data_IF_181885597095
#
_entry.id   IF_181885597095
#
_cell.length_a   1.000
_cell.length_b   1.000
_cell.length_c   1.000
_cell.angle_alpha   90.00
_cell.angle_beta   90.00
_cell.angle_gamma   90.00
#
_symmetry.space_group_name_H-M   'P 1'
#
loop_
_entity.id
_entity.type
_entity.pdbx_description
1 polymer ?
#
# COMPACT_ATOMS: atom_id res chain seq x y z
N UNK A 1 18.43 -29.30 9.21
CA UNK A 1 17.51 -30.31 9.95
C UNK A 1 16.22 -29.84 10.12
N UNK A 2 14.93 -31.03 9.64
CA UNK A 2 13.65 -30.78 9.77
C UNK A 2 13.17 -30.84 10.58
N UNK A 3 13.01 -29.59 12.13
CA UNK A 3 12.33 -29.88 13.16
C UNK A 3 10.97 -30.55 12.64
N UNK A 4 10.74 -31.87 12.89
CA UNK A 4 9.60 -32.43 13.18
C UNK A 4 8.80 -32.25 14.58
N UNK A 5 7.92 -31.81 14.30
CA UNK A 5 7.07 -31.81 15.41
C UNK A 5 6.20 -33.23 15.74
N UNK A 6 6.68 -33.33 16.84
CA UNK A 6 6.33 -34.70 17.33
C UNK A 6 4.83 -35.24 17.67
N UNK A 7 4.01 -33.45 17.37
CA UNK A 7 2.24 -33.58 17.25
C UNK A 7 1.88 -34.73 16.46
N UNK A 8 2.11 -34.57 14.91
CA UNK A 8 1.73 -35.52 14.15
C UNK A 8 1.26 -37.03 14.37
N UNK A 9 1.77 -37.21 15.68
CA UNK A 9 1.69 -38.87 15.58
C UNK A 9 0.71 -39.24 17.24
N UNK A 10 0.28 -38.47 18.15
CA UNK A 10 -0.12 -38.36 18.69
C UNK A 10 -2.10 -37.63 18.37
N UNK A 11 -2.09 -37.08 16.87
CA UNK A 11 -3.53 -36.88 16.35
C UNK A 11 -4.13 -37.89 16.08
N UNK A 12 -3.50 -38.96 16.01
CA UNK A 12 -4.04 -40.32 15.69
C UNK A 12 -4.26 -41.23 16.94
N UNK A 13 -4.03 -41.13 17.70
CA UNK A 13 -4.05 -41.79 19.24
C UNK A 13 -5.61 -41.17 19.80
N UNK A 14 -5.63 -39.94 19.30
CA UNK A 14 -6.97 -39.79 20.33
C UNK A 14 -8.36 -39.41 19.20
N UNK A 15 -8.75 -41.09 18.32
CA UNK A 15 -9.57 -41.12 17.87
C UNK A 15 -10.45 -42.72 18.51
N UNK A 16 -10.56 -43.11 19.84
CA UNK A 16 -10.82 -43.83 20.10
C UNK A 16 -11.25 -44.31 21.53
N UNK A 17 -10.63 -43.54 22.53
CA UNK A 17 -11.38 -43.60 23.80
C UNK A 17 -10.75 -42.02 24.82
N UNK A 18 -12.05 -42.14 24.66
CA UNK A 18 -12.39 -40.68 25.49
C UNK A 18 -12.61 -40.61 26.97
N UNK A 19 -11.49 -40.63 27.81
CA UNK A 19 -11.86 -41.68 29.32
C UNK A 19 -12.84 -40.53 29.93
N UNK A 20 -13.05 -40.88 31.14
CA UNK A 20 -14.12 -40.14 32.21
C UNK A 20 -13.41 -38.72 32.74
N UNK A 21 -12.82 -38.13 32.36
CA UNK A 21 -12.14 -36.89 32.60
C UNK A 21 -13.04 -35.70 31.95
N UNK A 22 -13.92 -35.74 31.51
CA UNK A 22 -15.09 -35.04 30.18
C UNK A 22 -16.29 -34.54 30.90
N UNK A 23 -16.58 -35.22 32.36
CA UNK A 23 -17.37 -34.73 32.94
C UNK A 23 -17.00 -32.97 33.37
N UNK A 24 -16.24 -33.05 33.31
CA UNK A 24 -15.88 -31.65 34.03
C UNK A 24 -14.92 -30.90 33.67
N UNK A 25 -15.40 -30.27 32.17
CA UNK A 25 -14.60 -28.79 32.01
C UNK A 25 -14.88 -27.77 33.18
N UNK A 26 -15.92 -28.10 33.46
CA UNK A 26 -15.87 -26.84 34.99
C UNK A 26 -14.89 -27.51 36.07
N UNK A 27 -14.33 -28.60 36.35
CA UNK A 27 -13.47 -28.68 37.78
C UNK A 27 -11.90 -28.32 37.46
N UNK A 28 -11.84 -28.45 36.39
CA UNK A 28 -10.64 -28.24 35.46
C UNK A 28 -10.40 -26.83 35.40
N UNK A 29 -11.52 -26.01 35.72
CA UNK A 29 -11.41 -24.13 35.79
C UNK A 29 -11.23 -24.37 37.37
N UNK A 30 -11.29 -25.20 38.36
CA UNK A 30 -11.21 -24.62 39.60
C UNK A 30 -9.89 -24.43 39.95
N UNK A 31 -9.83 -23.07 40.40
CA UNK A 31 -8.25 -22.55 40.89
C UNK A 31 -7.72 -23.36 42.33
N UNK A 32 -8.67 -24.17 42.81
CA UNK A 32 -7.88 -25.18 43.98
C UNK A 32 -8.14 -26.85 43.16
N UNK A 33 -7.53 -27.06 42.41
CA UNK A 33 -7.40 -28.09 41.95
C UNK A 33 -5.98 -28.61 41.87
N UNK A 34 -5.88 -29.21 42.32
CA UNK A 34 -4.26 -30.20 42.67
C UNK A 34 -3.64 -31.38 41.80
N UNK A 35 -2.93 -31.17 41.01
CA UNK A 35 -2.41 -32.04 40.34
C UNK A 35 -1.66 -33.50 40.90
N UNK A 36 -1.37 -33.06 42.31
CA UNK A 36 -0.46 -33.72 42.85
C UNK A 36 -1.14 -35.30 42.77
N UNK A 37 -2.37 -35.47 42.97
CA UNK A 37 -2.93 -36.79 42.91
C UNK A 37 -3.63 -37.37 41.84
N UNK A 38 -2.90 -37.01 40.66
CA UNK A 38 -2.96 -37.71 39.40
C UNK A 38 -1.73 -38.22 38.92
N UNK A 39 -2.32 -39.52 38.12
CA UNK A 39 -1.33 -40.14 37.99
C UNK A 39 -0.28 -39.28 36.71
N UNK A 40 0.87 -39.93 36.33
CA UNK A 40 1.78 -39.64 35.38
C UNK A 40 0.93 -39.58 34.00
N UNK A 41 0.13 -40.53 33.70
CA UNK A 41 -0.89 -40.85 32.37
C UNK A 41 -1.67 -39.68 32.17
N UNK A 42 -2.50 -39.40 33.46
CA UNK A 42 -3.71 -38.57 33.62
C UNK A 42 -2.91 -36.82 33.74
N UNK A 43 -1.65 -36.81 33.97
CA UNK A 43 -0.98 -35.13 34.29
C UNK A 43 -1.00 -34.87 32.61
N UNK A 44 -0.44 -35.81 31.49
CA UNK A 44 0.11 -35.91 30.16
C UNK A 44 -1.44 -35.67 29.54
N UNK A 45 -2.56 -36.15 29.76
CA UNK A 45 -3.43 -36.26 29.19
C UNK A 45 -4.34 -34.60 29.75
N UNK A 46 -3.96 -34.25 30.81
CA UNK A 46 -4.19 -33.18 30.81
C UNK A 46 -3.59 -31.82 30.57
N UNK A 47 -1.90 -32.13 29.97
CA UNK A 47 -1.19 -31.38 29.69
C UNK A 47 -2.11 -31.23 28.73
N UNK A 48 -2.02 -32.06 27.50
CA UNK A 48 -2.50 -32.27 26.03
C UNK A 48 -3.60 -31.08 25.89
N UNK A 49 -4.87 -31.41 27.27
CA UNK A 49 -6.18 -30.87 26.82
C UNK A 49 -5.94 -29.38 26.47
N UNK A 50 -4.86 -28.93 27.64
CA UNK A 50 -4.50 -27.56 28.01
C UNK A 50 -4.05 -27.06 26.74
N UNK A 51 -3.22 -27.46 26.07
CA UNK A 51 -2.27 -27.07 25.15
C UNK A 51 -3.15 -27.28 23.95
N UNK A 52 -4.09 -27.86 23.67
CA UNK A 52 -5.58 -27.82 22.90
C UNK A 52 -6.48 -26.65 22.90
N UNK A 53 -6.95 -26.24 24.21
CA UNK A 53 -7.65 -25.22 24.88
C UNK A 53 -6.70 -23.76 24.27
N UNK A 54 -5.58 -23.65 24.11
CA UNK A 54 -4.86 -22.32 24.13
C UNK A 54 -5.06 -22.13 22.94
N UNK A 55 -5.40 -23.05 21.81
CA UNK A 55 -6.06 -22.25 20.20
C UNK A 55 -7.45 -21.77 19.97
N UNK A 56 -8.24 -21.96 21.08
CA UNK A 56 -9.46 -22.06 21.09
C UNK A 56 -9.71 -20.06 20.98
N UNK A 57 -9.26 -19.24 22.41
CA UNK A 57 -10.51 -17.98 22.68
C UNK A 57 -8.68 -17.34 24.00
N UNK A 58 -8.67 -16.24 23.89
CA UNK A 58 -7.23 -15.37 24.43
C UNK A 58 -7.86 -15.62 25.78
N UNK A 59 -9.14 -16.10 26.48
CA UNK A 59 -9.62 -16.49 27.63
C UNK A 59 -9.21 -17.90 27.76
N UNK A 60 -9.55 -18.42 26.94
CA UNK A 60 -8.78 -19.97 27.07
C UNK A 60 -7.64 -20.35 27.01
N UNK A 61 -6.15 -19.25 26.14
CA UNK A 61 -5.60 -19.52 26.56
C UNK A 61 -5.02 -18.93 27.64
N UNK A 62 -5.06 -17.63 28.27
CA UNK A 62 -4.63 -17.16 29.36
C UNK A 62 -4.51 -18.50 30.62
N UNK A 63 -6.26 -18.95 30.89
CA UNK A 63 -6.49 -20.03 31.67
C UNK A 63 -5.76 -21.09 31.75
N UNK A 64 -5.63 -21.83 30.79
CA UNK A 64 -4.56 -23.07 30.35
C UNK A 64 -3.45 -22.82 30.22
N UNK A 65 -2.57 -21.68 30.11
CA UNK A 65 -1.53 -21.16 30.23
C UNK A 65 -1.14 -21.12 31.92
N UNK A 66 -2.05 -20.14 32.25
CA UNK A 66 -2.18 -20.27 34.05
C UNK A 66 -1.97 -21.41 34.91
N UNK A 67 -2.71 -22.38 34.06
CA UNK A 67 -2.69 -23.84 34.84
C UNK A 67 -1.89 -24.92 34.66
N UNK A 68 -1.38 -24.57 33.14
CA UNK A 68 0.02 -25.56 32.76
C UNK A 68 0.95 -24.54 33.77
N UNK A 69 1.04 -23.42 34.33
CA UNK A 69 2.14 -22.92 34.57
C UNK A 69 2.39 -23.57 36.38
N UNK A 70 1.30 -23.47 37.20
CA UNK A 70 0.62 -23.99 38.34
C UNK A 70 1.18 -25.24 38.84
N UNK A 71 0.53 -25.91 37.58
CA UNK A 71 0.51 -27.73 37.80
C UNK A 71 2.17 -27.95 37.18
N UNK A 72 3.05 -27.35 37.09
CA UNK A 72 3.92 -27.57 36.14
C UNK A 72 3.84 -28.43 34.85
N UNK A 73 3.14 -28.61 34.24
CA UNK A 73 1.98 -29.38 33.22
C UNK A 73 3.35 -29.32 31.90
N UNK A 74 3.88 -27.84 32.23
CA UNK A 74 5.12 -28.45 30.50
C UNK A 74 6.35 -28.91 30.79
N UNK A 75 6.46 -29.97 32.13
CA UNK A 75 7.23 -30.64 32.25
C UNK A 75 7.38 -32.28 31.55
N UNK A 76 5.58 -32.11 31.76
CA UNK A 76 5.04 -33.47 31.17
C UNK A 76 5.49 -33.61 30.32
N UNK A 77 5.08 -32.21 29.27
CA UNK A 77 4.99 -32.56 27.82
C UNK A 77 6.69 -31.98 27.16
N UNK A 78 7.49 -32.40 27.89
CA UNK A 78 9.21 -32.35 27.82
C UNK A 78 9.82 -31.40 27.66
N UNK A 79 9.15 -30.03 28.07
CA UNK A 79 9.94 -28.71 28.25
C UNK A 79 10.33 -28.48 29.48
N UNK A 80 11.77 -27.87 29.27
CA UNK A 80 13.03 -27.96 30.07
C UNK A 80 12.03 -26.21 31.26
N UNK A 81 11.20 -25.04 30.34
CA UNK A 81 10.64 -24.22 31.14
C UNK A 81 9.04 -24.21 30.22
N UNK A 82 8.30 -23.60 31.25
CA UNK A 82 7.27 -22.70 30.93
C UNK A 82 7.07 -21.86 29.61
N UNK A 83 8.44 -21.21 29.88
CA UNK A 83 8.79 -20.00 28.61
C UNK A 83 8.99 -20.47 26.97
N UNK A 84 9.89 -21.73 27.67
CA UNK A 84 10.15 -22.18 26.53
C UNK A 84 8.84 -23.11 25.75
N UNK A 85 7.70 -23.61 26.12
CA UNK A 85 6.18 -24.26 26.19
C UNK A 85 5.67 -23.25 25.63
N UNK A 86 5.52 -21.80 26.10
CA UNK A 86 5.11 -20.79 25.30
C UNK A 86 5.15 -20.00 24.44
N UNK A 87 6.56 -20.45 23.82
CA UNK A 87 7.15 -19.65 22.90
C UNK A 87 7.25 -20.92 21.72
N UNK A 88 7.35 -22.76 21.62
CA UNK A 88 7.15 -23.34 20.69
C UNK A 88 6.10 -23.62 20.56
N UNK A 89 5.06 -24.15 21.64
CA UNK A 89 4.05 -24.20 21.06
C UNK A 89 2.58 -23.50 20.89
N UNK A 90 2.92 -22.55 21.72
CA UNK A 90 1.84 -20.95 21.77
C UNK A 90 2.26 -20.07 20.88
N UNK A 91 3.53 -20.00 19.99
CA UNK A 91 3.88 -18.68 19.44
C UNK A 91 3.76 -17.45 20.45
N UNK A 92 3.82 -17.85 21.79
CA UNK A 92 3.77 -16.20 22.20
C UNK A 92 4.82 -15.54 22.87
N UNK A 93 5.53 -14.67 23.26
CA UNK A 93 6.39 -14.41 23.62
C UNK A 93 6.25 -14.65 25.25
N UNK A 94 7.20 -14.33 26.20
CA UNK A 94 7.70 -14.21 27.04
C UNK A 94 6.95 -13.56 28.29
N UNK A 95 7.11 -11.94 27.63
CA UNK A 95 6.10 -11.30 28.46
C UNK A 95 4.47 -11.17 28.38
N UNK A 96 4.45 -11.90 27.07
CA UNK A 96 2.48 -12.03 27.23
C UNK A 96 1.85 -12.88 27.51
N UNK A 97 3.26 -14.33 27.70
CA UNK A 97 2.79 -15.80 28.60
C UNK A 97 2.63 -14.91 30.20
N UNK A 98 3.43 -14.08 30.59
CA UNK A 98 3.46 -13.44 32.49
C UNK A 98 2.24 -12.73 32.36
N UNK A 99 2.04 -12.00 31.31
CA UNK A 99 0.75 -10.84 31.16
C UNK A 99 -0.57 -11.72 31.36
N UNK A 100 -0.61 -12.48 30.54
CA UNK A 100 -1.69 -13.67 30.50
C UNK A 100 -1.86 -14.33 31.68
N UNK A 101 -0.99 -15.16 32.27
CA UNK A 101 -1.37 -16.03 33.55
C UNK A 101 -1.55 -15.09 34.63
N UNK A 102 -0.69 -13.78 34.88
CA UNK A 102 -0.88 -13.03 35.78
C UNK A 102 -2.68 -12.17 35.65
N UNK A 103 -2.53 -12.13 34.55
CA UNK A 103 -4.27 -11.89 34.76
C UNK A 103 -5.23 -12.44 35.38
N UNK A 104 -5.11 -13.73 34.77
CA UNK A 104 -6.26 -14.88 35.45
C UNK A 104 -5.78 -14.79 37.00
N UNK A 105 -4.52 -15.10 37.45
CA UNK A 105 -4.11 -15.31 38.60
C UNK A 105 -5.01 -14.13 39.67
N UNK A 106 -4.95 -13.00 38.90
CA UNK A 106 -5.42 -11.78 39.83
C UNK A 106 -7.23 -11.61 39.63
N UNK A 107 -7.61 -12.13 38.41
CA UNK A 107 -9.01 -11.91 38.05
C UNK A 107 -9.93 -12.91 38.35
N UNK A 108 -9.22 -14.39 38.33
CA UNK A 108 -9.80 -15.36 38.14
C UNK A 108 -10.75 -16.28 37.08
N UNK A 109 -11.08 -17.00 37.00
CA UNK A 109 -11.88 -17.87 35.73
C UNK A 109 -13.37 -17.67 35.56
N UNK A 110 -13.85 -16.44 36.44
CA UNK A 110 -15.63 -16.07 36.18
C UNK A 110 -15.79 -15.45 34.77
N UNK A 111 -17.36 -15.80 34.56
CA UNK A 111 -17.77 -15.22 33.39
C UNK A 111 -17.71 -14.02 32.91
N UNK A 112 -17.84 -13.34 33.88
CA UNK A 112 -17.79 -11.32 33.85
C UNK A 112 -16.14 -11.41 33.29
N UNK A 113 -15.21 -12.35 33.56
CA UNK A 113 -13.72 -11.85 33.29
C UNK A 113 -13.47 -12.23 31.69
N UNK A 114 -14.12 -13.69 31.36
CA UNK A 114 -14.13 -14.21 29.98
C UNK A 114 -14.99 -13.19 29.18
N UNK A 115 -16.23 -12.41 29.53
CA UNK A 115 -16.70 -11.68 28.54
C UNK A 115 -15.84 -10.37 28.13
N UNK A 116 -15.11 -9.92 29.50
CA UNK A 116 -14.65 -8.76 29.17
C UNK A 116 -12.98 -8.72 28.41
N UNK A 117 -12.35 -9.41 28.69
CA UNK A 117 -11.09 -10.24 27.83
C UNK A 117 -11.25 -10.57 26.72
N UNK A 118 -12.49 -11.40 26.17
CA UNK A 118 -13.08 -11.65 24.95
C UNK A 118 -13.60 -10.34 23.95
N UNK A 119 -13.83 -9.85 24.69
CA UNK A 119 -14.68 -8.12 24.27
C UNK A 119 -13.21 -7.83 23.63
N UNK A 120 -12.42 -6.96 24.39
CA UNK A 120 -10.94 -6.55 24.81
C UNK A 120 -9.47 -6.70 25.04
N UNK A 121 -8.82 -8.05 24.34
CA UNK A 121 -8.06 -8.95 24.71
C UNK A 121 -6.82 -7.95 25.38
N UNK A 122 -6.31 -6.77 24.42
CA UNK A 122 -5.49 -6.00 24.15
C UNK A 122 -5.67 -4.96 25.35
N UNK A 123 -6.95 -4.60 25.84
CA UNK A 123 -7.32 -3.28 26.55
C UNK A 123 -7.17 -4.42 27.93
N UNK A 124 -8.15 -5.21 28.11
CA UNK A 124 -7.97 -5.68 29.13
C UNK A 124 -6.79 -6.31 29.95
N UNK A 125 -5.93 -6.38 28.99
CA UNK A 125 -4.76 -6.82 29.68
C UNK A 125 -3.59 -5.78 30.11
N UNK A 126 -4.36 -4.41 29.39
CA UNK A 126 -3.41 -3.50 30.10
C UNK A 126 -3.81 -2.80 31.20
N UNK A 127 -5.55 -2.98 31.25
CA UNK A 127 -5.56 -2.54 32.62
C UNK A 127 -5.63 -3.07 33.70
N UNK A 128 -5.45 -4.65 33.76
CA UNK A 128 -4.97 -5.37 34.29
C UNK A 128 -3.37 -5.08 35.00
N UNK A 129 -2.61 -4.73 34.20
CA UNK A 129 -1.21 -4.71 34.13
C UNK A 129 -1.44 -3.16 35.30
N UNK A 130 -2.29 -2.05 35.04
CA UNK A 130 -2.94 -0.61 35.49
C UNK A 130 -3.44 -1.12 37.04
N UNK A 131 -4.37 -2.00 37.08
CA UNK A 131 -4.49 -2.20 38.64
C UNK A 131 -3.21 -3.16 39.41
N UNK A 132 -2.83 -4.13 39.04
CA UNK A 132 -1.87 -4.75 39.86
C UNK A 132 -0.39 -3.50 39.82
N UNK A 133 -0.10 -2.82 38.99
CA UNK A 133 0.72 -1.82 39.79
C UNK A 133 -0.23 -1.16 40.58
N UNK A 134 -0.95 -0.50 41.17
CA UNK A 134 -1.88 0.48 41.76
C UNK A 134 -2.11 -0.46 43.02
N UNK A 135 -2.16 -1.48 42.65
CA UNK A 135 -2.21 -2.72 44.16
C UNK A 135 -0.92 -2.60 44.68
N UNK A 136 -0.22 -2.67 44.17
CA UNK A 136 1.82 -2.90 44.55
C UNK A 136 1.64 -1.19 45.42
N UNK A 137 1.14 -0.67 44.78
CA UNK A 137 1.28 1.22 45.53
C UNK A 137 0.83 1.07 46.61
N UNK A 138 -0.15 -0.32 47.03
CA UNK A 138 -0.98 0.26 48.19
C UNK A 138 -2.35 1.77 48.05
N UNK A 139 -2.52 1.88 46.35
CA UNK A 139 -3.48 2.51 46.26
C UNK A 139 -4.94 2.17 45.96
N UNK A 140 -5.85 2.59 46.56
CA UNK A 140 -7.19 2.14 46.46
C UNK A 140 -8.13 2.35 44.50
N UNK A 141 -8.71 1.71 44.45
CA UNK A 141 -8.89 1.65 42.94
C UNK A 141 -10.55 2.82 43.03
N UNK A 142 -9.98 3.38 42.43
CA UNK A 142 -11.51 4.74 42.92
C UNK A 142 -11.62 4.63 41.45
N UNK A 143 -13.30 4.84 41.09
CA UNK A 143 -13.99 5.34 39.82
C UNK A 143 -13.90 6.64 39.55
N UNK A 144 -13.88 7.25 37.89
CA UNK A 144 -14.05 7.99 37.81
C UNK A 144 -15.01 9.19 38.52
N UNK A 145 -15.66 8.50 39.10
CA UNK A 145 -16.67 9.44 40.50
C UNK A 145 -16.40 9.54 41.33
N UNK A 146 -15.19 8.96 42.06
CA UNK A 146 -14.72 9.30 43.02
C UNK A 146 -14.75 7.97 44.42
N UNK A 147 -15.53 7.14 43.98
CA UNK A 147 -16.09 5.77 44.53
C UNK A 147 -15.08 4.65 44.82
N UNK A 148 -14.66 4.39 45.78
CA UNK A 148 -13.59 3.30 46.05
C UNK A 148 -15.13 1.99 45.31
N UNK A 149 -13.57 1.18 44.61
CA UNK A 149 -14.57 0.14 43.97
C UNK A 149 -13.31 -1.16 44.11
N UNK A 150 -13.94 -2.48 43.59
CA UNK A 150 -13.19 -3.76 43.01
C UNK A 150 -12.49 -3.63 41.95
N UNK A 151 -11.43 -4.88 41.60
CA UNK A 151 -10.61 -4.81 40.87
C UNK A 151 -11.35 -5.29 39.18
N UNK A 152 -12.31 -5.83 39.82
CA UNK A 152 -13.43 -6.20 38.70
C UNK A 152 -14.36 -5.15 37.74
N UNK A 153 -14.81 -4.47 39.00
CA UNK A 153 -15.54 -3.23 38.24
C UNK A 153 -14.88 -2.26 37.84
N UNK A 154 -13.46 -1.68 38.39
CA UNK A 154 -12.47 -1.08 37.47
C UNK A 154 -12.10 -1.38 36.23
N UNK A 155 -11.91 -2.63 36.33
CA UNK A 155 -11.75 -3.10 34.77
C UNK A 155 -12.82 -3.06 33.81
N UNK A 156 -14.26 -3.58 34.57
CA UNK A 156 -15.27 -3.47 33.41
C UNK A 156 -15.95 -1.52 33.40
N UNK A 157 -15.65 -0.30 33.72
CA UNK A 157 -15.25 0.56 33.33
C UNK A 157 -14.90 0.84 32.51
N UNK A 158 -13.28 0.43 32.66
CA UNK A 158 -12.28 0.89 31.58
C UNK A 158 -12.56 0.87 30.19
N UNK A 159 -12.74 -0.59 30.44
CA UNK A 159 -12.89 -0.91 29.06
C UNK A 159 -14.08 -0.85 28.63
N UNK A 160 -15.45 -0.39 29.19
CA UNK A 160 -16.10 0.02 28.93
C UNK A 160 -16.56 1.46 28.11
N UNK A 161 -15.77 2.52 29.03
CA UNK A 161 -15.22 3.73 28.20
C UNK A 161 -14.65 4.09 26.91
N UNK A 162 -13.49 2.78 27.14
CA UNK A 162 -12.98 2.78 26.07
C UNK A 162 -13.84 2.23 24.64
N UNK A 163 -14.70 1.39 24.96
CA UNK A 163 -16.00 0.72 23.81
C UNK A 163 -16.29 1.80 23.28
N UNK A 164 -17.03 2.53 24.32
CA UNK A 164 -17.91 4.20 24.03
C UNK A 164 -17.24 4.56 23.11
N UNK A 165 -15.78 5.43 23.47
CA UNK A 165 -15.12 6.76 22.49
C UNK A 165 -14.72 5.11 21.27
N UNK A 166 -14.21 4.25 21.09
CA UNK A 166 -14.06 3.68 19.59
C UNK A 166 -15.39 3.67 18.56
N UNK A 167 -16.23 3.10 19.53
CA UNK A 167 -18.27 3.80 18.84
C UNK A 167 -18.01 4.75 18.22
N UNK A 168 -17.51 6.18 19.22
CA UNK A 168 -18.07 7.31 19.08
C UNK A 168 -16.65 7.67 17.44
N UNK A 169 -15.94 7.04 17.52
CA UNK A 169 -14.97 7.30 16.16
C UNK A 169 -15.50 6.68 15.00
N UNK A 170 -15.92 5.16 15.37
CA UNK A 170 -16.09 4.86 14.39
C UNK A 170 -17.19 4.65 13.61
N UNK A 171 -18.31 5.50 14.81
CA UNK A 171 -19.17 6.50 13.59
C UNK A 171 -19.16 7.87 13.13
N UNK A 172 -17.81 8.24 13.80
CA UNK A 172 -17.13 9.47 12.77
C UNK A 172 -16.61 9.11 11.39
N UNK A 173 -15.75 8.21 11.53
CA UNK A 173 -15.42 7.38 10.27
C UNK A 173 -16.37 7.05 9.36
N UNK A 174 -17.51 6.22 9.55
CA UNK A 174 -18.61 5.95 8.79
C UNK A 174 -19.05 7.12 8.22
N UNK A 175 -19.08 7.89 8.65
CA UNK A 175 -19.78 9.39 8.06
C UNK A 175 -18.50 9.78 6.85
N UNK A 176 -17.34 10.30 7.40
CA UNK A 176 -16.17 10.72 6.48
C UNK A 176 -16.74 10.09 5.51
N UNK A 177 -16.68 8.72 5.32
CA UNK A 177 -16.50 7.85 4.67
C UNK A 177 -17.86 7.66 3.13
N UNK A 178 -19.21 7.94 4.26
CA UNK A 178 -20.12 8.58 3.09
C UNK A 178 -19.79 9.98 2.19
N UNK A 179 -19.51 10.46 2.83
CA UNK A 179 -19.34 12.07 2.46
C UNK A 179 -17.93 11.84 0.96
N UNK A 180 -17.31 10.99 1.65
CA UNK A 180 -16.09 10.48 0.38
C UNK A 180 -16.74 10.12 -0.66
N UNK A 181 -17.69 8.97 -0.84
CA UNK A 181 -18.30 8.02 -1.88
C UNK A 181 -19.27 8.88 -2.35
N UNK A 182 -19.65 10.59 -1.79
CA UNK A 182 -20.94 11.43 -2.41
C UNK A 182 -19.85 12.29 -3.30
N UNK A 183 -18.57 12.67 -2.53
CA UNK A 183 -17.99 13.75 -3.59
C UNK A 183 -17.27 12.77 -4.87
N UNK A 184 -16.83 11.44 -4.52
CA UNK A 184 -16.35 11.03 -5.83
C UNK A 184 -17.26 10.55 -6.40
N UNK A 185 -18.98 10.04 -6.52
CA UNK A 185 -19.85 10.27 -7.53
C UNK A 185 -20.28 11.32 -8.10
N UNK A 186 -20.07 12.61 -7.72
CA UNK A 186 -20.15 14.10 -8.05
C UNK A 186 -18.84 14.03 -8.83
N UNK A 187 -17.98 13.43 -8.62
CA UNK A 187 -16.89 13.58 -9.47
C UNK A 187 -16.36 12.92 -10.74
N UNK A 188 -17.19 11.60 -10.45
CA UNK A 188 -17.86 10.84 -11.71
C UNK A 188 -18.59 11.54 -12.33
N UNK A 189 -19.24 12.19 -12.25
CA UNK A 189 -20.18 12.88 -12.91
C UNK A 189 -19.76 13.69 -13.86
N UNK A 190 -19.32 14.98 -13.28
CA UNK A 190 -18.24 16.27 -13.92
C UNK A 190 -17.44 15.64 -14.74
N UNK A 191 -16.35 14.69 -14.59
CA UNK A 191 -15.87 13.62 -15.43
C UNK A 191 -16.84 13.38 -16.45
N UNK A 192 -17.76 12.85 -16.97
CA UNK A 192 -18.27 12.05 -17.80
C UNK A 192 -18.85 13.60 -18.33
N UNK A 193 -19.32 14.58 -17.96
CA UNK A 193 -19.73 15.73 -18.61
C UNK A 193 -18.49 16.75 -19.29
N UNK A 194 -17.15 16.50 -18.85
CA UNK A 194 -16.53 16.89 -19.47
C UNK A 194 -16.01 15.96 -20.52
N UNK A 195 -15.95 14.96 -20.45
CA UNK A 195 -15.57 14.08 -21.59
C UNK A 195 -16.84 13.83 -23.11
N UNK A 196 -18.12 14.72 -22.22
CA UNK A 196 -18.82 14.74 -23.69
C UNK A 196 -18.72 16.29 -24.26
N UNK A 197 -18.16 17.22 -23.80
CA UNK A 197 -17.85 18.69 -23.89
C UNK A 197 -16.44 18.20 -24.83
N UNK A 198 -15.53 17.83 -24.63
CA UNK A 198 -14.46 17.49 -25.42
C UNK A 198 -14.76 16.98 -26.90
N UNK A 199 -15.83 15.69 -26.76
CA UNK A 199 -16.34 14.99 -27.87
C UNK A 199 -16.82 16.22 -28.83
N UNK A 200 -17.74 16.84 -28.31
CA UNK A 200 -18.59 17.75 -28.94
C UNK A 200 -17.35 18.86 -29.73
N UNK A 201 -16.24 19.40 -29.25
CA UNK A 201 -15.39 20.37 -29.58
C UNK A 201 -14.79 19.52 -30.32
N UNK A 202 -14.22 18.22 -30.38
CA UNK A 202 -13.29 17.70 -31.29
C UNK A 202 -14.22 17.67 -32.51
N UNK A 203 -15.47 17.23 -32.47
CA UNK A 203 -16.56 17.44 -33.76
C UNK A 203 -16.35 18.75 -33.97
N UNK A 204 -16.73 19.88 -33.29
CA UNK A 204 -16.58 21.18 -33.62
C UNK A 204 -15.41 21.18 -34.71
N UNK A 205 -14.27 21.03 -34.81
CA UNK A 205 -13.13 21.24 -34.38
C UNK A 205 -12.30 20.78 -36.17
N UNK A 206 -13.02 19.17 -36.37
CA UNK A 206 -13.31 18.40 -37.46
C UNK A 206 -14.43 19.24 -38.47
N UNK A 207 -15.87 19.32 -38.34
CA UNK A 207 -16.39 20.61 -39.23
C UNK A 207 -15.52 21.11 -39.39
N UNK A 208 -14.67 22.36 -38.74
CA UNK A 208 -14.27 23.53 -39.13
C UNK A 208 -13.25 22.94 -39.75
N UNK A 209 -12.16 21.72 -40.31
CA UNK A 209 -11.41 21.60 -41.09
C UNK A 209 -11.99 21.28 -42.19
N UNK A 210 -12.67 20.65 -42.53
CA UNK A 210 -13.85 20.14 -43.37
C UNK A 210 -14.11 21.48 -44.27
N UNK A 211 -14.68 22.48 -43.46
CA UNK A 211 -15.60 23.11 -44.18
C UNK A 211 -14.32 24.70 -44.46
N UNK A 212 -13.00 24.69 -43.87
CA UNK A 212 -12.05 25.65 -43.99
C UNK A 212 -11.26 25.07 -45.21
N UNK A 213 -11.29 23.26 -45.66
CA UNK A 213 -10.56 23.17 -46.67
C UNK A 213 -9.11 23.05 -46.03
N UNK A 214 -8.73 23.48 -44.82
CA UNK A 214 -7.81 23.45 -44.18
C UNK A 214 -7.14 21.56 -44.12
N UNK A 215 -6.44 21.61 -45.28
CA UNK A 215 -5.72 20.31 -45.19
C UNK A 215 -4.09 20.12 -44.73
N UNK A 216 -3.84 19.90 -43.35
CA UNK A 216 -2.77 19.96 -42.43
C UNK A 216 -1.32 20.12 -43.37
N UNK A 217 -1.67 18.27 -44.30
CA UNK A 217 -0.47 19.02 -44.99
C UNK A 217 -0.64 19.91 -46.16
N UNK A 218 -1.33 20.46 -46.91
CA UNK A 218 -1.19 21.70 -47.48
C UNK A 218 -0.71 22.90 -47.06
N UNK A 219 -0.94 23.21 -45.71
CA UNK A 219 -0.84 23.97 -45.13
C UNK A 219 1.02 23.56 -44.84
N UNK A 220 1.42 22.62 -44.42
CA UNK A 220 3.11 22.17 -44.05
C UNK A 220 3.87 22.27 -45.64
N UNK A 221 2.68 21.89 -46.36
CA UNK A 221 3.23 22.45 -47.92
C UNK A 221 3.55 24.03 -47.97
N UNK A 222 2.79 24.66 -47.85
CA UNK A 222 3.08 25.75 -48.11
C UNK A 222 4.38 26.66 -47.32
N UNK A 223 4.19 26.66 -46.00
CA UNK A 223 4.86 26.58 -44.85
C UNK A 223 6.55 26.28 -45.65
N UNK A 224 7.10 25.02 -45.96
CA UNK A 224 8.24 24.74 -46.83
C UNK A 224 8.53 25.53 -47.58
N UNK A 225 7.48 25.30 -48.83
CA UNK A 225 7.65 26.25 -49.71
C UNK A 225 8.10 27.98 -49.78
N UNK A 226 7.02 28.74 -48.27
CA UNK A 226 7.63 30.29 -48.19
C UNK A 226 9.35 30.08 -47.42
N UNK A 227 9.29 28.91 -46.91
CA UNK A 227 10.50 28.81 -46.42
C UNK A 227 12.25 28.64 -47.22
N UNK A 228 12.00 28.40 -48.15
CA UNK A 228 12.52 28.32 -49.41
C UNK A 228 12.51 29.54 -50.09
N UNK A 229 11.42 29.85 -50.48
CA UNK A 229 11.50 31.03 -51.65
C UNK A 229 12.68 32.05 -50.31
N UNK A 230 12.23 32.63 -49.30
CA UNK A 230 12.67 33.33 -48.21
C UNK A 230 14.71 32.87 -48.31
N UNK A 231 15.29 31.53 -48.28
CA UNK A 231 16.29 31.29 -48.73
C UNK A 231 16.85 32.15 -50.06
N UNK A 232 16.29 31.68 -51.05
CA UNK A 232 16.10 32.27 -52.56
C UNK A 232 16.39 33.46 -52.16
N UNK A 233 15.66 34.31 -51.64
CA UNK A 233 15.93 36.20 -51.24
C UNK A 233 16.61 36.11 -50.68
N UNK A 234 17.72 35.41 -49.63
CA UNK A 234 18.51 35.97 -49.05
C UNK A 234 19.50 35.58 -49.96
N UNK A 235 19.88 34.52 -50.72
CA UNK A 235 21.19 34.07 -51.81
C UNK A 235 20.96 35.44 -52.78
N UNK A 236 19.83 35.63 -52.90
CA UNK A 236 20.09 36.83 -54.64
C UNK A 236 20.20 37.79 -53.50
N UNK A 237 19.96 38.47 -52.74
CA UNK A 237 20.37 39.69 -52.05
C UNK A 237 21.96 39.61 -51.60
N UNK A 238 22.76 38.60 -51.58
CA UNK A 238 23.56 38.11 -50.91
C UNK A 238 24.70 38.67 -52.47
N UNK A 239 23.92 37.61 -53.92
CA UNK A 239 24.72 37.75 -54.97
C UNK A 239 24.61 39.19 -55.92
N UNK A 240 23.63 39.70 -54.89
CA UNK A 240 23.60 41.12 -55.86
C UNK A 240 24.79 41.85 -55.62
N UNK A 241 24.89 41.90 -53.70
CA UNK A 241 26.08 42.86 -52.42
C UNK A 241 27.15 42.26 -53.54
N UNK A 242 27.94 40.97 -53.82
CA UNK A 242 28.61 40.83 -53.92
C UNK A 242 28.97 41.11 -55.36
N UNK A 243 28.01 40.80 -56.47
CA UNK A 243 27.67 41.69 -57.56
C UNK A 243 28.24 43.63 -57.78
N UNK A 244 27.57 44.16 -56.76
CA UNK A 244 27.68 45.43 -56.57
C UNK A 244 29.55 45.61 -55.84
N UNK A 245 30.04 45.16 -55.55
CA UNK A 245 31.39 44.73 -55.10
C UNK A 245 32.15 44.96 -55.72
N UNK A 246 32.41 43.65 -56.52
CA UNK A 246 32.66 43.20 -58.22
C UNK A 246 32.94 44.92 -58.87
N UNK A 247 31.85 45.53 -58.83
CA UNK A 247 31.62 46.69 -60.04
C UNK A 247 32.72 47.57 -59.26
N UNK A 248 33.29 47.76 -57.88
CA UNK A 248 33.72 48.74 -56.87
C UNK A 248 35.19 48.68 -56.93
N UNK A 249 35.99 47.08 -57.75
CA UNK A 249 37.13 46.90 -57.65
C UNK A 249 37.78 48.16 -58.54
N UNK A 250 38.43 49.03 -57.86
CA UNK A 250 40.29 50.22 -58.12
C UNK A 250 40.20 49.29 -59.59
N UNK A 251 40.43 50.11 -60.79
CA UNK A 251 41.30 49.90 -62.15
C UNK A 251 42.96 49.41 -61.41
N UNK A 252 43.28 49.72 -60.64
CA UNK A 252 45.13 49.49 -60.21
C UNK A 252 45.06 47.93 -60.20
N UNK A 253 43.91 46.92 -59.63
CA UNK A 253 43.93 46.08 -59.06
C UNK A 253 43.43 44.99 -60.30
N UNK A 254 42.89 45.94 -61.38
CA UNK A 254 42.16 44.63 -62.52
C UNK A 254 43.39 44.36 -62.78
N UNK A 255 43.97 43.07 -62.83
CA UNK A 255 44.56 42.55 -63.58
C UNK A 255 43.77 41.03 -64.69
N UNK A 256 44.39 40.91 -65.79
CA UNK A 256 43.98 40.02 -66.88
C UNK A 256 43.65 38.91 -66.44
N UNK A 257 44.51 38.08 -65.42
CA UNK A 257 44.31 36.89 -64.69
C UNK A 257 43.34 37.02 -63.75
N UNK A 258 42.50 37.75 -63.21
CA UNK A 258 41.46 38.41 -62.26
C UNK A 258 40.30 38.20 -63.22
N UNK A 259 40.28 39.14 -64.26
CA UNK A 259 39.23 38.89 -65.73
C UNK A 259 38.75 37.42 -66.12
N UNK A 260 40.06 36.96 -66.52
CA UNK A 260 39.52 35.67 -66.78
C UNK A 260 39.27 35.02 -66.26
N UNK A 261 39.49 34.97 -64.59
CA UNK A 261 38.83 33.72 -63.56
C UNK A 261 37.36 34.35 -63.13
N UNK A 262 37.11 36.15 -63.31
CA UNK A 262 35.28 36.25 -62.94
C UNK A 262 35.19 35.98 -64.94
N UNK A 263 35.20 35.70 -65.44
CA UNK A 263 34.62 35.50 -66.97
C UNK A 263 34.62 33.79 -66.47
N UNK A 264 35.63 33.04 -66.11
CA UNK A 264 35.41 31.49 -65.97
C UNK A 264 34.02 31.34 -64.97
N UNK A 265 34.19 31.92 -63.93
CA UNK A 265 33.34 31.78 -63.22
C UNK A 265 31.57 32.23 -63.21
N UNK A 266 31.40 33.35 -64.32
CA UNK A 266 30.25 33.49 -64.32
C UNK A 266 30.13 32.17 -65.43
N UNK A 267 30.70 32.42 -66.85
CA UNK A 267 30.13 31.28 -67.81
C UNK A 267 29.82 29.91 -66.79
N UNK A 268 30.65 29.22 -65.97
CA UNK A 268 30.28 28.07 -65.15
C UNK A 268 29.30 28.27 -64.34
N UNK A 269 28.53 29.61 -63.94
CA UNK A 269 27.07 29.31 -63.32
C UNK A 269 26.14 29.64 -64.33
N UNK A 270 26.47 30.25 -65.48
CA UNK A 270 25.21 30.47 -66.19
C UNK A 270 25.10 29.26 -66.82
N UNK A 271 25.98 27.75 -67.10
CA UNK A 271 25.86 26.83 -67.49
C UNK A 271 24.68 25.77 -66.53
N UNK A 272 25.30 26.19 -65.09
CA UNK A 272 24.80 25.25 -64.15
C UNK A 272 23.23 26.00 -64.00
N UNK A 273 23.15 26.87 -64.32
CA UNK A 273 21.86 28.07 -64.18
C UNK A 273 20.76 27.30 -64.98
N UNK A 274 21.07 26.96 -66.48
CA UNK A 274 20.58 26.49 -67.67
C UNK A 274 20.35 25.15 -67.22
N UNK A 275 21.33 24.42 -66.57
CA UNK A 275 21.02 23.04 -66.45
C UNK A 275 20.27 23.00 -65.09
N UNK A 276 20.00 23.45 -64.32
CA UNK A 276 19.08 23.62 -63.14
C UNK A 276 17.50 24.03 -64.19
N UNK A 277 17.52 25.19 -64.91
CA UNK A 277 16.34 25.68 -65.21
C UNK A 277 15.36 24.62 -66.01
N UNK A 278 16.46 23.61 -67.24
CA UNK A 278 16.11 22.06 -67.80
C UNK A 278 15.58 21.46 -66.65
N UNK A 279 16.23 21.38 -65.56
CA UNK A 279 15.78 19.90 -64.50
C UNK A 279 14.31 20.43 -63.90
N UNK A 280 14.13 21.51 -63.74
CA UNK A 280 12.76 22.29 -62.76
C UNK A 280 12.09 22.18 -64.45
N UNK A 281 12.44 22.87 -65.22
CA UNK A 281 11.15 23.02 -66.23
C UNK A 281 10.57 21.31 -66.37
N UNK A 282 11.69 20.12 -66.28
CA UNK A 282 10.86 19.23 -66.65
C UNK A 282 10.29 18.51 -65.14
N UNK A 283 10.55 18.88 -64.09
CA UNK A 283 9.86 18.53 -62.95
C UNK A 283 8.71 19.29 -62.92
N UNK A 284 7.97 20.62 -63.76
CA UNK A 284 6.98 20.92 -63.75
C UNK A 284 6.38 20.48 -64.43
N UNK A 285 6.55 19.95 -65.69
CA UNK A 285 6.19 18.97 -67.08
C UNK A 285 5.22 18.14 -66.64
N UNK A 286 6.40 17.23 -65.93
CA UNK A 286 6.00 15.95 -65.59
C UNK A 286 4.85 16.25 -64.45
N UNK A 287 5.06 17.37 -63.64
CA UNK A 287 3.17 17.47 -62.49
C UNK A 287 2.26 17.79 -62.76
N UNK A 288 2.22 18.66 -64.50
CA UNK A 288 1.09 19.16 -64.94
C UNK A 288 0.81 18.03 -66.15
N UNK A 289 1.38 16.34 -65.96
CA UNK A 289 0.83 15.72 -67.11
C UNK A 289 0.01 14.28 -66.31
N UNK A 290 0.35 14.69 -64.90
CA UNK A 290 -0.30 13.35 -64.49
C UNK A 290 -1.71 14.21 -63.72
#
# INVERSE_FOLDING_TARGET
>A
MKVKSEFNEYEKELGETAPAIIETEQAVLDENFDASNLTKEQRVQLATLYATQIKISTFQMALALASIRRMELYKELGFESFFEFAKVECNISKDRALELVDAISEFGAGDKIKQLMDASPSKFLQVSKEIRKKKLNGEVLVLSTGEEISATEYLEERISEELAELRKKNKALNRELENTKSDVANSDKQIKTLKDRIKAKDNDLENLKQAKGLDPLKIQSIKEQREIERLIDDQNNSIVTALKNLTEIPEEVRNNSLGIYVMRSIATLEVSLKALKVDWGGHIINEVAQ
#
